data_IF_210317222748
#
_entry.id   IF_210317222748
#
_cell.length_a   1.000
_cell.length_b   1.000
_cell.length_c   1.000
_cell.angle_alpha   90.00
_cell.angle_beta   90.00
_cell.angle_gamma   90.00
#
_symmetry.space_group_name_H-M   'P 1'
#
loop_
_entity.id
_entity.type
_entity.pdbx_description
1 polymer ?
#
# COMPACT_ATOMS: atom_id res chain seq x y z
N UNK A 1 7.91 11.10 -2.39
CA UNK A 1 6.90 11.56 -3.15
C UNK A 1 7.06 13.11 -2.89
N UNK A 2 7.07 13.71 -1.81
CA UNK A 2 7.54 15.16 -1.64
C UNK A 2 8.83 15.49 -2.58
N UNK A 3 9.68 15.49 -2.40
CA UNK A 3 10.60 15.86 -4.00
C UNK A 3 10.13 15.84 -5.16
N UNK A 4 9.15 14.46 -6.00
CA UNK A 4 9.26 14.46 -6.97
C UNK A 4 7.67 15.36 -7.38
N UNK A 5 7.05 15.45 -6.87
CA UNK A 5 5.54 16.42 -6.46
C UNK A 5 6.58 18.42 -6.66
N UNK A 6 7.18 18.57 -5.66
CA UNK A 6 7.98 19.68 -5.53
C UNK A 6 8.78 19.85 -6.93
N UNK A 7 9.38 19.11 -8.10
CA UNK A 7 9.97 19.04 -9.22
C UNK A 7 8.58 19.39 -10.21
N UNK A 8 7.81 18.75 -10.24
CA UNK A 8 6.38 18.61 -11.09
C UNK A 8 5.58 20.32 -10.50
N UNK A 9 6.30 20.99 -9.36
CA UNK A 9 5.48 22.20 -9.52
C UNK A 9 4.30 22.52 -8.20
N UNK A 10 4.24 21.59 -7.97
CA UNK A 10 3.44 21.47 -6.65
C UNK A 10 4.09 21.72 -5.46
N UNK A 11 3.66 23.46 -4.67
CA UNK A 11 3.57 23.32 -3.67
C UNK A 11 4.31 22.67 -2.27
N UNK A 12 5.31 23.01 -1.49
CA UNK A 12 5.67 21.70 -0.70
C UNK A 12 4.75 21.78 0.82
N UNK A 13 4.29 22.56 0.82
CA UNK A 13 3.07 22.76 2.08
C UNK A 13 2.12 22.10 1.47
N UNK A 14 1.16 21.66 0.58
CA UNK A 14 0.56 20.80 -0.24
C UNK A 14 1.19 19.67 -0.50
N UNK A 15 2.24 19.40 -0.52
CA UNK A 15 3.26 18.15 -0.99
C UNK A 15 3.17 17.30 0.51
N UNK A 16 3.83 18.12 1.54
CA UNK A 16 3.32 17.67 2.46
C UNK A 16 2.22 17.14 3.45
N UNK A 17 1.28 18.12 3.34
CA UNK A 17 0.07 17.73 4.09
C UNK A 17 -0.78 16.63 3.19
N UNK A 18 -0.62 16.47 1.53
CA UNK A 18 -1.18 15.24 1.83
C UNK A 18 -0.76 14.00 1.73
N UNK A 19 0.80 14.22 2.09
CA UNK A 19 2.02 12.74 1.88
C UNK A 19 1.22 12.49 3.53
N UNK A 20 1.58 13.71 4.60
CA UNK A 20 1.08 13.04 5.90
C UNK A 20 -0.40 12.60 6.31
N UNK A 21 -1.13 13.43 5.44
CA UNK A 21 -3.19 13.07 5.35
C UNK A 21 -3.12 11.39 5.28
N UNK A 22 -2.19 11.08 4.03
CA UNK A 22 -2.78 9.74 3.22
C UNK A 22 -1.90 8.84 4.06
N UNK A 23 -1.22 8.66 4.19
CA UNK A 23 -0.29 8.06 4.82
C UNK A 23 -0.76 7.49 6.62
N UNK A 24 -1.58 7.89 6.81
CA UNK A 24 -2.33 7.44 8.00
C UNK A 24 -3.95 6.53 7.42
N UNK A 25 -4.36 7.02 6.10
CA UNK A 25 -5.33 6.06 5.65
C UNK A 25 -4.63 4.01 5.48
N UNK A 26 -3.48 4.21 5.47
CA UNK A 26 -2.91 3.04 5.70
C UNK A 26 -3.42 1.90 6.65
N UNK A 27 -3.63 3.06 7.56
CA UNK A 27 -3.69 2.25 9.02
C UNK A 27 -5.43 1.29 9.08
N UNK A 28 -6.35 2.10 8.15
CA UNK A 28 -7.97 1.43 8.35
C UNK A 28 -8.26 0.39 6.93
N UNK A 29 -7.05 1.08 5.65
CA UNK A 29 -7.86 0.29 4.95
C UNK A 29 -7.03 -0.96 4.55
N UNK A 30 -7.70 -2.19 4.56
CA UNK A 30 -7.38 -3.58 4.31
C UNK A 30 -6.22 -3.78 3.04
N UNK A 31 -4.97 -4.40 3.45
CA UNK A 31 -4.94 -5.49 4.81
C UNK A 31 -3.58 -4.09 5.76
N UNK A 32 -4.72 -4.29 6.70
CA UNK A 32 -4.00 -3.42 7.77
C UNK A 32 -3.32 -4.55 8.87
N UNK A 33 -1.94 -3.93 9.09
CA UNK A 33 -1.32 -4.28 10.28
C UNK A 33 -1.98 -4.07 11.53
N UNK A 34 -2.83 -3.19 11.79
CA UNK A 34 -3.15 -3.05 13.31
C UNK A 34 -4.57 -3.52 13.20
N UNK A 35 -5.21 -3.68 12.12
CA UNK A 35 -5.84 -4.72 12.31
C UNK A 35 -5.99 -6.25 12.68
N UNK A 36 -4.84 -6.94 12.41
CA UNK A 36 -4.21 -7.84 12.76
C UNK A 36 -3.71 -7.38 14.02
N UNK A 37 -3.15 -6.56 14.79
CA UNK A 37 -2.35 -6.61 16.11
C UNK A 37 -3.47 -6.44 17.04
N UNK A 38 -4.83 -5.44 16.64
CA UNK A 38 -6.06 -5.28 17.07
C UNK A 38 -6.62 -6.68 17.46
N UNK A 39 -7.01 -7.35 16.35
CA UNK A 39 -7.63 -8.80 16.35
C UNK A 39 -6.58 -9.95 17.83
N UNK A 40 -5.07 -9.81 17.36
CA UNK A 40 -4.24 -10.53 18.55
C UNK A 40 -4.56 -10.30 19.76
N UNK A 41 -4.31 -8.82 20.18
CA UNK A 41 -4.35 -8.05 21.32
C UNK A 41 -6.01 -8.01 22.06
N UNK A 42 -7.02 -8.46 21.46
CA UNK A 42 -8.52 -8.85 21.46
C UNK A 42 -8.35 -10.50 22.26
N UNK A 43 -7.45 -11.01 22.12
CA UNK A 43 -7.48 -12.64 22.15
C UNK A 43 -7.67 -13.32 21.42
N UNK A 44 -7.78 -12.66 19.83
CA UNK A 44 -7.97 -13.51 18.92
C UNK A 44 -9.63 -14.00 18.68
N UNK A 45 -10.35 -13.11 19.20
CA UNK A 45 -11.88 -13.37 19.54
C UNK A 45 -12.39 -12.40 18.39
N UNK A 46 -11.71 -11.64 18.09
CA UNK A 46 -12.46 -10.83 16.61
C UNK A 46 -11.56 -11.19 15.64
N UNK A 47 -12.38 -11.52 14.63
CA UNK A 47 -11.94 -12.31 13.21
C UNK A 47 -11.11 -11.17 12.41
N UNK A 48 -9.93 -11.24 12.25
CA UNK A 48 -9.05 -10.20 10.79
C UNK A 48 -9.87 -10.07 9.60
N UNK A 49 -10.74 -10.96 8.89
CA UNK A 49 -11.31 -10.99 7.92
C UNK A 49 -13.25 -9.82 8.43
N UNK A 50 -13.20 -9.83 9.77
CA UNK A 50 -14.62 -8.99 9.47
C UNK A 50 -13.84 -7.53 9.96
N UNK A 51 -12.59 -7.41 10.79
CA UNK A 51 -11.98 -6.16 11.19
C UNK A 51 -11.80 -5.87 9.11
N UNK A 52 -10.96 -6.60 8.78
CA UNK A 52 -10.63 -6.00 6.86
C UNK A 52 -12.18 -5.53 6.43
N UNK A 53 -13.59 -6.27 6.33
CA UNK A 53 -14.36 -6.38 5.20
C UNK A 53 -15.07 -4.53 6.35
N UNK A 54 -14.76 -4.36 7.84
CA UNK A 54 -15.54 -3.50 8.38
C UNK A 54 -14.44 -2.16 8.12
N UNK A 55 -13.62 -2.29 7.54
CA UNK A 55 -12.54 -1.24 7.23
C UNK A 55 -12.66 -0.81 5.49
N UNK A 56 -13.35 -1.63 4.76
CA UNK A 56 -13.34 -1.43 3.03
C UNK A 56 -14.27 0.11 3.05
N UNK A 57 -15.28 0.02 3.81
CA UNK A 57 -16.79 1.36 3.84
C UNK A 57 -15.89 2.49 4.70
N UNK A 58 -15.31 2.86 5.71
CA UNK A 58 -14.62 3.96 6.21
C UNK A 58 -13.34 4.06 5.04
N UNK A 59 -12.34 3.27 4.75
CA UNK A 59 -11.05 3.12 3.86
C UNK A 59 -11.58 3.99 2.50
N UNK A 60 -12.38 3.54 1.86
CA UNK A 60 -13.33 4.04 0.74
C UNK A 60 -13.48 5.15 1.07
N UNK A 61 -14.71 5.63 1.94
CA UNK A 61 -15.25 7.58 2.57
C UNK A 61 -13.63 8.07 2.42
N UNK A 62 -12.85 7.69 3.34
CA UNK A 62 -11.79 8.59 3.37
C UNK A 62 -11.05 8.53 1.86
N UNK A 63 -10.74 7.88 1.40
CA UNK A 63 -10.12 7.49 -0.07
C UNK A 63 -11.27 9.01 -0.76
N UNK A 64 -12.13 8.69 -1.09
CA UNK A 64 -13.22 9.58 -1.72
C UNK A 64 -13.32 10.74 -1.53
N UNK A 65 -13.19 11.35 0.08
CA UNK A 65 -12.90 12.19 0.83
C UNK A 65 -11.88 13.12 -0.05
N UNK A 66 -10.34 12.66 -0.03
CA UNK A 66 -9.17 13.08 0.15
C UNK A 66 -9.02 13.23 -1.72
N UNK A 67 -9.47 12.50 -1.89
CA UNK A 67 -9.29 12.76 -3.61
C UNK A 67 -9.97 14.02 -3.96
N UNK A 68 -11.37 14.00 -3.38
CA UNK A 68 -12.60 15.44 -3.56
C UNK A 68 -11.79 16.58 -2.87
N UNK A 69 -11.07 16.46 -2.22
CA UNK A 69 -9.98 17.59 -1.43
C UNK A 69 -9.42 18.10 -2.26
N UNK A 70 -8.13 17.35 -2.34
CA UNK A 70 -7.25 17.50 -3.78
C UNK A 70 -7.47 17.89 -4.96
N UNK A 71 -8.80 17.25 -5.70
CA UNK A 71 -9.48 18.22 -6.30
C UNK A 71 -9.88 19.30 -6.42
N UNK A 72 -10.32 19.80 -5.73
CA UNK A 72 -10.79 20.96 -5.13
C UNK A 72 -9.67 22.18 -5.36
N UNK A 73 -8.66 21.70 -4.43
CA UNK A 73 -7.26 22.52 -3.86
C UNK A 73 -6.78 22.52 -5.24
N UNK A 74 -6.56 21.53 -6.29
CA UNK A 74 -6.01 21.68 -7.70
C UNK A 74 -6.65 22.64 -8.80
N UNK A 75 -7.82 22.64 -8.59
CA UNK A 75 -8.83 23.54 -9.76
C UNK A 75 -8.64 24.84 -8.58
N UNK A 76 -9.05 25.33 -7.72
CA UNK A 76 -8.51 26.63 -6.86
C UNK A 76 -7.43 26.84 -7.08
N UNK A 77 -6.47 26.37 -7.09
CA UNK A 77 -5.18 26.91 -7.11
C UNK A 77 -3.93 26.85 -8.25
N UNK A 78 -5.06 26.06 -9.46
CA UNK A 78 -4.26 25.89 -10.47
C UNK A 78 -2.92 24.98 -10.69
N UNK A 79 -2.70 24.36 -9.62
CA UNK A 79 -1.76 23.26 -9.97
C UNK A 79 -1.73 22.60 -11.40
N UNK A 80 -0.25 22.41 -11.20
CA UNK A 80 0.84 22.20 -12.73
C UNK A 80 -0.23 20.74 -13.07
N UNK A 81 -0.59 20.36 -14.61
CA UNK A 81 -1.53 19.40 -15.20
C UNK A 81 -0.13 18.46 -15.38
N UNK A 82 -0.06 17.00 -15.22
CA UNK A 82 0.63 16.02 -15.70
C UNK A 82 0.59 16.03 -17.00
N UNK A 83 1.40 15.08 -17.68
CA UNK A 83 1.42 14.84 -19.17
C UNK A 83 0.01 13.90 -18.77
N UNK A 84 -0.49 14.00 -20.10
CA UNK A 84 -1.47 12.98 -20.93
C UNK A 84 -0.82 11.85 -21.22
N UNK A 85 -0.73 10.60 -20.68
CA UNK A 85 -0.70 9.16 -20.88
C UNK A 85 -1.37 8.70 -22.37
N UNK A 86 -1.11 8.28 -23.43
CA UNK A 86 -1.87 7.47 -24.78
C UNK A 86 -2.37 6.11 -23.66
N UNK A 87 -3.21 6.02 -24.39
CA UNK A 87 -4.13 4.95 -23.88
C UNK A 87 -3.40 3.40 -24.15
N UNK A 88 -2.95 3.21 -24.93
CA UNK A 88 -1.78 2.12 -25.21
C UNK A 88 -0.62 2.05 -24.44
N UNK A 89 -0.11 3.04 -23.53
CA UNK A 89 0.83 2.99 -22.99
C UNK A 89 -0.07 3.13 -21.28
N UNK A 90 -0.91 3.80 -20.89
CA UNK A 90 -1.63 3.50 -19.71
C UNK A 90 -2.50 1.46 -20.07
N UNK A 91 -2.36 0.91 -20.74
CA UNK A 91 -2.87 -0.33 -20.86
C UNK A 91 -1.77 -1.18 -20.42
N UNK A 92 -0.26 -0.85 -20.98
CA UNK A 92 0.83 -1.63 -20.78
C UNK A 92 1.33 -1.24 -19.11
N UNK A 93 1.29 -0.16 -18.83
CA UNK A 93 1.21 0.05 -17.31
C UNK A 93 0.72 -0.28 -16.30
N UNK A 94 -0.91 -0.91 -16.54
CA UNK A 94 -2.24 -1.65 -15.99
C UNK A 94 -1.95 -3.22 -15.85
N UNK A 95 -1.28 -3.63 -17.37
CA UNK A 95 -0.44 -5.26 -16.95
C UNK A 95 0.26 -5.53 -16.45
N UNK A 96 1.41 -4.31 -16.18
CA UNK A 96 2.49 -4.11 -15.37
C UNK A 96 2.31 -4.22 -14.36
N UNK A 97 0.87 -3.40 -13.30
CA UNK A 97 0.91 -3.19 -12.21
C UNK A 97 0.27 -4.29 -11.40
N UNK A 98 -0.51 -5.02 -12.30
CA UNK A 98 -1.19 -6.65 -12.16
C UNK A 98 -0.27 -7.47 -11.39
N UNK A 99 0.93 -7.58 -11.70
CA UNK A 99 1.87 -8.75 -11.11
C UNK A 99 2.30 -8.09 -9.67
N UNK A 100 2.04 -6.97 -9.44
CA UNK A 100 1.85 -6.14 -7.95
C UNK A 100 0.99 -6.13 -6.91
N UNK A 101 -0.31 -6.14 -7.81
CA UNK A 101 -1.79 -6.10 -6.94
C UNK A 101 -2.34 -7.58 -7.11
N UNK A 102 -1.61 -8.81 -7.40
CA UNK A 102 -1.82 -9.99 -7.24
C UNK A 102 -0.89 -10.39 -5.54
N UNK A 103 -0.24 -9.70 -4.79
CA UNK A 103 0.11 -9.67 -3.64
C UNK A 103 -1.41 -9.29 -2.72
N UNK A 104 -1.73 -8.25 -3.34
CA UNK A 104 -3.26 -7.76 -2.63
C UNK A 104 -4.24 -8.70 -2.52
N UNK A 105 -4.56 -9.17 -3.68
CA UNK A 105 -5.48 -9.99 -3.89
C UNK A 105 -5.33 -12.00 -3.09
N UNK A 106 -4.33 -12.19 -3.22
CA UNK A 106 -3.12 -13.43 -2.62
C UNK A 106 -4.12 -13.24 -0.84
N UNK A 107 -3.66 -12.12 0.00
CA UNK A 107 -3.82 -11.71 0.94
C UNK A 107 -5.31 -11.58 1.49
N UNK A 108 -6.21 -10.65 0.56
CA UNK A 108 -7.14 -10.95 1.01
C UNK A 108 -8.42 -12.25 0.47
N UNK A 109 -7.98 -12.88 -0.69
CA UNK A 109 -8.34 -13.87 -0.91
C UNK A 109 -7.97 -15.00 0.00
N UNK A 110 -7.07 -14.94 0.15
CA UNK A 110 -6.63 -16.03 1.14
C UNK A 110 -7.70 -16.06 2.36
N UNK A 111 -7.46 -15.01 3.14
CA UNK A 111 -8.33 -14.32 4.41
C UNK A 111 -9.44 -14.75 4.32
N UNK A 112 -10.50 -13.83 3.12
CA UNK A 112 -11.90 -13.63 3.08
C UNK A 112 -12.24 -15.29 2.57
N UNK A 113 -11.22 -16.28 1.98
CA UNK A 113 -12.17 -17.58 1.36
C UNK A 113 -12.05 -18.13 2.57
N UNK A 114 -11.31 -18.16 3.55
CA UNK A 114 -11.03 -18.69 4.60
C UNK A 114 -10.23 -20.19 4.12
N UNK A 115 -9.43 -19.92 3.48
CA UNK A 115 -8.17 -20.69 2.78
C UNK A 115 -7.23 -21.03 3.41
N UNK A 116 -6.89 -19.77 4.14
CA UNK A 116 -5.46 -19.42 4.79
C UNK A 116 -5.97 -18.63 5.74
N UNK A 117 -4.87 -18.70 7.03
CA UNK A 117 -4.95 -17.72 8.15
C UNK A 117 -3.95 -16.48 7.40
N UNK A 118 -4.04 -14.99 8.49
CA UNK A 118 -3.87 -14.12 7.64
C UNK A 118 -1.55 -14.41 7.98
N UNK A 119 -1.50 -15.22 8.65
CA UNK A 119 0.01 -15.31 8.96
C UNK A 119 0.34 -16.31 7.78
N UNK A 120 -0.22 -17.12 7.42
CA UNK A 120 -0.03 -18.02 6.22
C UNK A 120 -0.37 -17.06 4.63
N UNK A 121 -1.10 -16.09 4.68
CA UNK A 121 -1.40 -15.16 3.54
C UNK A 121 -0.65 -14.64 3.35
N UNK A 122 -0.03 -13.98 4.79
CA UNK A 122 1.04 -13.03 4.46
C UNK A 122 2.56 -13.44 4.02
N UNK A 123 2.73 -15.01 4.26
CA UNK A 123 4.27 -15.35 3.59
C UNK A 123 3.86 -16.03 2.72
N UNK A 124 2.65 -16.36 1.92
CA UNK A 124 2.64 -16.82 0.33
C UNK A 124 2.95 -15.58 -0.34
N UNK A 125 2.36 -14.28 0.31
CA UNK A 125 2.43 -12.98 -0.47
C UNK A 125 3.78 -12.85 -0.49
N UNK A 126 4.70 -12.81 0.54
CA UNK A 126 5.83 -12.17 0.72
C UNK A 126 7.10 -12.96 -0.19
N UNK A 127 6.11 -14.54 -0.20
CA UNK A 127 7.11 -15.56 -1.43
C UNK A 127 6.54 -14.75 -3.05
N UNK A 128 5.24 -14.37 -3.45
CA UNK A 128 5.04 -13.75 -4.90
C UNK A 128 5.61 -12.58 -4.78
N UNK A 129 5.58 -11.68 -3.89
CA UNK A 129 6.56 -10.39 -3.98
C UNK A 129 7.49 -10.63 -4.03
N UNK A 130 8.42 -11.52 -3.74
CA UNK A 130 9.77 -11.61 -3.93
C UNK A 130 9.85 -12.37 -5.14
N UNK A 131 9.52 -13.15 -5.60
CA UNK A 131 9.26 -13.51 -7.51
C UNK A 131 9.10 -12.66 -8.66
N UNK A 132 7.89 -11.63 -7.65
CA UNK A 132 7.23 -10.54 -8.92
C UNK A 132 8.40 -9.36 -8.98
N UNK A 133 9.20 -9.07 -7.95
CA UNK A 133 10.29 -8.25 -7.61
C UNK A 133 11.48 -8.76 -8.75
N UNK A 134 11.92 -9.80 -8.19
CA UNK A 134 13.40 -10.49 -8.75
C UNK A 134 13.36 -11.02 -10.04
N UNK A 135 11.83 -11.49 -10.46
CA UNK A 135 11.94 -12.50 -12.56
C UNK A 135 11.23 -11.31 -13.20
N UNK A 136 10.04 -10.77 -12.82
CA UNK A 136 9.14 -9.85 -13.50
C UNK A 136 9.98 -8.72 -13.81
N UNK A 137 9.82 -7.53 -12.58
CA UNK A 137 10.55 -5.84 -12.48
C UNK A 137 11.72 -6.60 -12.54
N UNK A 138 12.58 -7.16 -11.70
CA UNK A 138 13.83 -7.09 -12.25
C UNK A 138 14.79 -5.93 -11.58
N UNK A 139 13.81 -5.30 -10.35
CA UNK A 139 14.42 -4.23 -9.76
C UNK A 139 15.25 -4.72 -8.75
N UNK A 140 16.34 -5.61 -8.87
CA UNK A 140 17.24 -5.89 -7.81
C UNK A 140 17.95 -7.31 -8.18
N UNK A 141 19.03 -7.28 -7.87
CA UNK A 141 20.17 -8.29 -8.30
C UNK A 141 20.03 -9.36 -6.71
N UNK A 142 20.56 -10.21 -7.38
CA UNK A 142 20.67 -11.18 -5.91
C UNK A 142 21.82 -11.00 -5.26
N UNK A 143 22.57 -9.97 -5.74
CA UNK A 143 23.71 -9.31 -4.38
C UNK A 143 23.04 -8.34 -3.24
N UNK A 144 22.04 -7.88 -3.75
CA UNK A 144 21.22 -6.90 -2.98
C UNK A 144 20.03 -7.85 -1.87
N UNK A 145 20.22 -8.67 -1.86
CA UNK A 145 19.00 -9.55 -0.88
C UNK A 145 20.24 -9.44 0.59
N UNK A 146 21.45 -9.70 0.88
CA UNK A 146 21.54 -9.20 1.98
C UNK A 146 21.39 -8.05 2.39
N UNK A 147 21.50 -6.35 1.75
CA UNK A 147 20.72 -5.87 2.06
C UNK A 147 19.58 -5.25 2.71
N UNK A 148 18.71 -6.13 1.67
CA UNK A 148 17.29 -5.96 1.58
C UNK A 148 17.16 -7.05 2.83
N UNK A 149 17.66 -8.12 3.61
CA UNK A 149 16.90 -8.64 4.63
C UNK A 149 17.78 -7.90 5.80
N UNK A 150 18.91 -7.24 5.92
CA UNK A 150 19.46 -6.42 7.01
C UNK A 150 18.44 -5.15 7.24
N UNK A 151 17.69 -4.71 6.30
CA UNK A 151 16.80 -3.57 6.18
C UNK A 151 15.65 -4.48 6.90
N UNK A 152 15.14 -5.49 6.26
CA UNK A 152 13.42 -6.04 7.09
C UNK A 152 13.95 -6.11 8.45
N UNK A 153 14.98 -6.95 8.95
CA UNK A 153 15.34 -7.80 10.19
C UNK A 153 15.78 -5.77 11.15
N UNK A 154 16.30 -4.80 10.97
CA UNK A 154 16.38 -3.96 11.27
C UNK A 154 14.64 -3.27 11.35
N UNK A 155 13.84 -3.31 10.20
CA UNK A 155 12.77 -2.37 10.95
C UNK A 155 11.93 -3.15 11.95
N UNK A 156 12.56 -5.05 12.33
CA UNK A 156 11.26 -5.91 13.21
C UNK A 156 11.73 -5.34 14.23
N UNK A 157 13.03 -5.40 14.18
CA UNK A 157 14.11 -4.86 15.32
C UNK A 157 13.45 -3.81 16.18
N UNK A 158 13.35 -2.81 15.34
CA UNK A 158 13.20 -1.43 16.32
C UNK A 158 11.40 -1.75 16.87
N UNK A 159 10.85 -2.32 16.04
CA UNK A 159 9.38 -2.33 16.61
C UNK A 159 9.20 -3.50 17.50
N UNK A 160 9.85 -4.60 18.02
CA UNK A 160 10.02 -5.60 18.89
C UNK A 160 10.48 -5.38 20.09
N UNK A 161 11.45 -4.04 20.07
CA UNK A 161 12.18 -2.98 21.12
C UNK A 161 11.09 -1.99 21.75
N UNK A 162 10.24 -1.55 20.41
CA UNK A 162 9.00 -0.74 21.26
C UNK A 162 7.81 -1.30 22.03
#
# INVERSE_FOLDING_TARGET
LIPEMERNGYPRDFSTAVTVSGSVQALLTPPSHNSVLYSLAAGGTVSIASLFMAGILPGLLLSAVMMGLCMVFARKRNYPKGEVIPLRQALKIAGEALWGMMAMVIILGGILSGIFTATESAAIAVLWSFFVTMFIYRDYKWRDLPKLMHRAARTISIVMIL
#
